data_IF_543988250732
#
_entry.id   IF_543988250732
#
_cell.length_a   1.000
_cell.length_b   1.000
_cell.length_c   1.000
_cell.angle_alpha   90.00
_cell.angle_beta   90.00
_cell.angle_gamma   90.00
#
_symmetry.space_group_name_H-M   'P 1'
#
loop_
_entity.id
_entity.type
_entity.pdbx_description
1 polymer ?
#
# COMPACT_ATOMS: atom_id res chain seq x y z
N UNK A 1 15.77 -8.40 -5.38
CA UNK A 1 14.48 -8.38 -5.40
C UNK A 1 13.74 -9.79 -5.09
N UNK A 2 12.85 -9.18 -4.44
CA UNK A 2 11.74 -10.00 -3.96
C UNK A 2 10.42 -10.37 -5.07
N UNK A 3 9.74 -11.46 -4.79
CA UNK A 3 8.57 -11.85 -5.79
C UNK A 3 7.83 -12.92 -5.51
N UNK A 4 6.48 -12.85 -5.29
CA UNK A 4 5.63 -13.29 -4.47
C UNK A 4 5.01 -14.32 -5.71
N UNK A 5 4.72 -15.66 -4.94
CA UNK A 5 4.50 -16.70 -6.21
C UNK A 5 3.05 -17.11 -5.98
N UNK A 6 1.63 -16.55 -6.03
CA UNK A 6 0.60 -16.58 -5.87
C UNK A 6 -0.30 -17.28 -6.67
N UNK A 7 0.12 -17.87 -7.91
CA UNK A 7 -0.70 -18.54 -8.71
C UNK A 7 -0.34 -20.19 -8.83
N UNK A 8 -0.10 -20.75 -7.99
CA UNK A 8 0.41 -22.48 -8.19
C UNK A 8 0.29 -22.48 -6.49
N UNK A 9 -1.24 -23.02 -5.75
CA UNK A 9 -1.20 -23.49 -4.33
C UNK A 9 -0.36 -24.64 -4.05
N UNK A 10 0.38 -25.61 -5.10
CA UNK A 10 1.13 -26.14 -4.54
C UNK A 10 2.75 -25.29 -3.87
N UNK A 11 2.98 -24.49 -4.77
CA UNK A 11 4.26 -23.44 -4.19
C UNK A 11 3.89 -22.26 -4.05
N UNK A 12 2.56 -22.09 -3.25
CA UNK A 12 2.92 -20.26 -2.39
C UNK A 12 4.09 -19.91 -1.54
N UNK A 13 4.75 -19.17 -1.99
CA UNK A 13 5.68 -18.84 -1.71
C UNK A 13 6.07 -17.13 -2.11
N UNK A 14 7.73 -17.16 -1.02
CA UNK A 14 8.42 -15.80 -2.03
C UNK A 14 9.54 -16.07 -2.48
N UNK A 15 9.59 -15.87 -3.70
CA UNK A 15 11.19 -15.64 -4.22
C UNK A 15 12.08 -14.58 -4.16
N UNK A 16 13.40 -14.51 -3.50
CA UNK A 16 14.38 -13.88 -3.48
C UNK A 16 15.35 -14.09 -5.25
N UNK A 17 15.43 -12.90 -5.86
CA UNK A 17 15.92 -12.67 -7.04
C UNK A 17 17.33 -12.09 -6.69
N UNK A 18 18.71 -12.91 -7.79
CA UNK A 18 19.41 -11.73 -7.79
C UNK A 18 19.44 -10.33 -7.98
N UNK A 19 19.94 -9.35 -7.67
CA UNK A 19 19.64 -8.03 -8.32
C UNK A 19 19.36 -7.66 -9.35
N UNK A 20 20.19 -8.46 -10.38
CA UNK A 20 19.62 -8.21 -11.75
C UNK A 20 18.83 -9.05 -12.32
N UNK A 21 18.08 -10.21 -11.30
CA UNK A 21 16.98 -11.16 -11.45
C UNK A 21 17.53 -12.13 -12.85
N UNK A 22 18.27 -12.45 -12.77
CA UNK A 22 19.22 -13.69 -13.36
C UNK A 22 19.46 -15.22 -12.50
N UNK A 23 19.18 -15.00 -11.52
CA UNK A 23 18.87 -15.90 -10.49
C UNK A 23 18.06 -15.93 -9.59
N UNK A 24 17.35 -17.58 -9.20
CA UNK A 24 17.02 -17.33 -7.48
C UNK A 24 17.62 -17.56 -6.67
N UNK A 25 17.90 -16.64 -5.75
CA UNK A 25 18.72 -16.91 -4.74
C UNK A 25 18.60 -17.86 -3.45
N UNK A 26 16.59 -17.41 -3.48
CA UNK A 26 16.31 -18.33 -1.77
C UNK A 26 14.63 -18.38 -2.25
N UNK A 27 14.51 -19.52 -1.70
CA UNK A 27 12.33 -19.25 -2.29
C UNK A 27 11.94 -19.90 -0.37
N UNK A 28 11.36 -19.25 0.20
CA UNK A 28 10.61 -19.06 0.78
C UNK A 28 9.10 -19.59 0.92
N UNK A 29 9.13 -20.94 1.57
CA UNK A 29 8.06 -21.67 1.81
C UNK A 29 6.73 -21.01 2.50
N UNK A 30 6.08 -20.37 2.44
CA UNK A 30 4.92 -19.64 3.63
C UNK A 30 4.09 -20.67 4.00
N UNK A 31 3.38 -21.57 3.45
CA UNK A 31 3.08 -22.69 3.74
C UNK A 31 1.10 -21.97 4.26
N UNK A 32 1.24 -21.29 2.66
CA UNK A 32 0.02 -20.32 3.21
C UNK A 32 -0.66 -19.96 1.72
N UNK A 33 -2.01 -20.13 1.67
CA UNK A 33 -2.30 -20.10 0.26
C UNK A 33 -2.22 -18.45 -0.04
N UNK A 34 -1.71 -18.26 -1.01
CA UNK A 34 -1.60 -17.04 -1.98
C UNK A 34 -1.16 -15.76 -1.82
N UNK A 35 0.21 -15.71 -1.45
CA UNK A 35 0.63 -14.92 -0.75
C UNK A 35 0.80 -13.94 -1.99
N UNK A 36 0.47 -12.54 -1.41
CA UNK A 36 0.35 -11.32 -2.27
C UNK A 36 1.06 -9.75 -1.98
N UNK A 37 0.82 -9.12 -2.43
CA UNK A 37 1.92 -7.52 -2.34
C UNK A 37 2.36 -7.69 -0.96
N UNK A 38 3.78 -8.21 -0.57
CA UNK A 38 4.58 -8.08 0.46
C UNK A 38 5.50 -6.85 0.35
N UNK A 39 5.82 -6.72 1.90
CA UNK A 39 6.92 -5.39 2.42
C UNK A 39 8.05 -5.79 2.63
N UNK A 40 8.99 -4.88 2.48
CA UNK A 40 10.19 -5.42 3.47
C UNK A 40 10.50 -4.58 4.74
N UNK A 41 11.20 -4.71 5.53
CA UNK A 41 11.83 -3.52 6.25
C UNK A 41 12.99 -3.04 5.74
N UNK A 42 13.37 -1.91 5.93
CA UNK A 42 14.09 -0.99 5.48
C UNK A 42 15.77 -1.47 4.80
N UNK A 43 15.99 -2.44 6.28
CA UNK A 43 17.23 -3.05 6.70
C UNK A 43 17.21 -4.40 6.23
N UNK A 44 16.02 -4.76 5.46
CA UNK A 44 16.10 -6.19 4.64
C UNK A 44 15.64 -7.53 5.53
N UNK A 45 15.76 -7.67 6.41
CA UNK A 45 16.00 -8.23 7.38
C UNK A 45 14.34 -8.94 7.96
N UNK A 46 13.03 -8.29 8.01
CA UNK A 46 12.05 -8.95 8.24
C UNK A 46 10.86 -8.27 6.79
N UNK A 47 10.64 -9.74 6.19
CA UNK A 47 9.08 -9.73 5.31
C UNK A 47 7.50 -9.92 6.11
N UNK A 48 7.18 -8.93 5.79
CA UNK A 48 5.64 -9.19 5.88
C UNK A 48 4.52 -9.34 4.75
N UNK A 49 4.12 -10.47 4.19
CA UNK A 49 3.15 -11.00 3.25
C UNK A 49 1.63 -11.35 3.68
N UNK A 50 0.76 -10.43 3.49
CA UNK A 50 -0.58 -11.30 3.36
C UNK A 50 -0.62 -12.43 2.17
N UNK A 51 -1.86 -13.27 3.06
CA UNK A 51 -2.04 -14.58 2.10
C UNK A 51 -3.93 -14.62 2.11
N UNK A 52 -4.38 -14.37 0.72
CA UNK A 52 -5.26 -13.54 0.68
C UNK A 52 -6.48 -14.87 0.74
N UNK A 53 -5.78 -16.14 0.41
CA UNK A 53 -6.82 -17.47 0.79
C UNK A 53 -7.12 -17.36 2.01
N UNK A 54 -5.97 -17.57 2.58
CA UNK A 54 -6.15 -17.77 4.54
C UNK A 54 -6.30 -16.61 5.26
N UNK A 55 -6.75 -15.54 4.95
CA UNK A 55 -7.19 -14.38 5.57
C UNK A 55 -6.14 -13.93 6.80
N UNK A 56 -4.67 -14.01 6.75
CA UNK A 56 -3.70 -13.90 7.41
C UNK A 56 -2.29 -13.28 6.89
N UNK A 57 -1.82 -12.98 7.32
CA UNK A 57 -0.13 -12.53 7.39
C UNK A 57 0.83 -13.40 7.55
N UNK A 58 2.02 -13.62 7.25
CA UNK A 58 2.92 -14.27 7.61
C UNK A 58 4.34 -13.24 7.75
N UNK A 59 5.09 -13.26 9.20
CA UNK A 59 6.34 -12.42 9.01
C UNK A 59 7.55 -13.55 8.98
N UNK A 60 8.25 -13.30 8.19
CA UNK A 60 9.22 -13.62 7.98
C UNK A 60 10.74 -13.31 8.12
N UNK A 61 11.57 -13.71 8.59
CA UNK A 61 13.11 -13.34 9.09
C UNK A 61 14.00 -13.84 8.11
N UNK A 62 14.97 -13.11 7.32
CA UNK A 62 15.71 -13.33 6.51
C UNK A 62 16.79 -13.87 7.70
N UNK A 63 17.17 -13.17 8.43
CA UNK A 63 18.65 -13.41 9.45
C UNK A 63 18.45 -14.75 9.81
N UNK A 64 17.36 -15.17 10.23
CA UNK A 64 17.01 -16.22 10.81
C UNK A 64 17.12 -17.57 9.67
N UNK A 65 16.06 -17.23 8.94
CA UNK A 65 15.73 -18.08 7.80
C UNK A 65 14.35 -18.75 8.39
N UNK A 66 13.41 -18.05 9.14
CA UNK A 66 12.04 -18.50 9.77
C UNK A 66 11.10 -17.53 9.36
N UNK A 67 10.17 -18.45 9.53
CA UNK A 67 8.60 -17.78 9.84
C UNK A 67 8.80 -17.54 11.54
N UNK A 68 8.50 -16.46 11.43
CA UNK A 68 8.06 -15.57 13.11
C UNK A 68 6.90 -15.77 13.82
N UNK A 69 5.75 -15.07 12.65
CA UNK A 69 4.39 -15.17 12.97
C UNK A 69 3.64 -15.25 12.17
N UNK A 70 2.65 -16.01 12.28
CA UNK A 70 1.38 -16.07 11.17
C UNK A 70 0.51 -16.06 11.83
N UNK A 71 -0.64 -14.46 11.44
CA UNK A 71 -1.31 -14.13 12.02
C UNK A 71 -2.79 -13.09 11.62
N UNK A 72 -3.91 -14.07 12.01
CA UNK A 72 -5.16 -13.68 11.44
C UNK A 72 -5.45 -11.90 11.92
N UNK A 73 -5.57 -11.60 10.23
CA UNK A 73 -5.91 -9.65 10.54
C UNK A 73 -6.82 -9.42 10.36
N UNK A 74 -8.12 -10.31 9.85
CA UNK A 74 -9.34 -10.07 9.81
C UNK A 74 -10.19 -11.03 9.55
N UNK A 75 -11.74 -10.90 8.95
CA UNK A 75 -12.21 -12.45 8.82
C UNK A 75 -11.69 -13.08 8.26
N UNK A 76 -12.20 -14.42 7.87
CA UNK A 76 -11.86 -15.27 7.51
C UNK A 76 -12.43 -15.34 5.84
N UNK A 77 -13.01 -14.36 5.40
CA UNK A 77 -13.28 -13.68 4.20
C UNK A 77 -12.50 -12.25 3.56
N UNK A 78 -11.81 -12.06 4.54
CA UNK A 78 -11.59 -10.41 4.48
C UNK A 78 -10.68 -10.38 3.25
N UNK A 79 -9.47 -11.35 2.77
CA UNK A 79 -8.88 -11.54 1.69
C UNK A 79 -7.15 -10.12 2.07
N UNK A 80 -6.60 -10.42 3.04
CA UNK A 80 -5.75 -8.84 2.98
C UNK A 80 -4.86 -9.31 1.59
N UNK A 81 -4.42 -8.23 1.07
CA UNK A 81 -4.12 -8.12 -0.10
C UNK A 81 -2.65 -7.29 -0.45
N UNK A 82 -2.54 -6.53 0.65
CA UNK A 82 -1.02 -5.96 0.22
C UNK A 82 -0.81 -5.22 1.77
N UNK A 83 0.34 -5.20 1.75
CA UNK A 83 0.86 -4.52 3.52
C UNK A 83 1.71 -3.55 3.07
N UNK A 84 2.04 -2.42 4.06
CA UNK A 84 3.14 -1.56 4.02
C UNK A 84 3.58 -1.34 5.58
N UNK A 85 4.47 -1.15 5.48
CA UNK A 85 5.45 -1.29 6.83
C UNK A 85 5.69 0.19 7.31
N UNK A 86 6.05 0.91 8.39
CA UNK A 86 6.65 2.03 9.04
C UNK A 86 8.03 1.34 8.71
N UNK A 87 8.45 2.83 8.42
CA UNK A 87 10.17 2.90 8.14
C UNK A 87 10.92 1.96 9.36
N UNK A 88 10.58 2.32 10.46
CA UNK A 88 11.23 1.66 11.71
C UNK A 88 11.06 0.38 11.90
N UNK A 89 10.04 0.02 11.02
CA UNK A 89 9.50 -1.90 11.48
C UNK A 89 8.56 -1.84 12.41
N UNK A 90 8.12 -0.98 13.69
CA UNK A 90 7.34 -0.41 14.56
C UNK A 90 6.30 -1.33 14.16
N UNK A 91 5.57 -1.50 13.22
CA UNK A 91 3.96 -1.67 12.81
C UNK A 91 3.74 -1.87 11.23
N UNK A 92 2.96 -2.42 11.32
CA UNK A 92 2.74 -2.72 9.71
C UNK A 92 0.99 -2.35 9.23
N UNK A 93 0.65 -2.11 8.51
CA UNK A 93 -0.78 -2.03 7.61
C UNK A 93 -1.53 -3.02 6.53
N UNK A 94 -2.45 -3.69 6.83
CA UNK A 94 -2.80 -4.46 6.23
C UNK A 94 -4.37 -4.11 5.16
N UNK A 95 -4.01 -4.39 4.08
CA UNK A 95 -5.53 -3.59 3.55
C UNK A 95 -6.07 -5.15 2.96
N UNK A 96 -7.23 -4.97 3.95
CA UNK A 96 -8.32 -5.91 3.77
C UNK A 96 -9.27 -5.64 2.91
N UNK A 97 -9.47 -6.73 1.56
CA UNK A 97 -10.24 -5.94 0.20
C UNK A 97 -11.44 -5.97 0.67
N UNK A 98 -12.27 -7.20 0.85
CA UNK A 98 -13.43 -7.23 1.51
C UNK A 98 -13.99 -6.82 2.55
N UNK A 99 -13.49 -6.83 3.44
CA UNK A 99 -14.17 -6.33 4.69
C UNK A 99 -14.09 -4.96 4.74
N UNK A 100 -13.29 -4.22 3.96
CA UNK A 100 -12.69 -2.53 3.50
C UNK A 100 -12.69 -2.13 4.87
N UNK A 101 -11.08 -2.93 5.43
CA UNK A 101 -10.71 -2.24 6.89
C UNK A 101 -8.67 -2.15 6.26
N UNK A 102 -8.40 -1.68 7.49
CA UNK A 102 -7.21 -1.66 7.52
C UNK A 102 -6.72 -1.99 9.14
N UNK A 103 -5.85 -3.28 8.69
CA UNK A 103 -5.82 -4.31 9.49
C UNK A 103 -3.88 -3.27 10.44
N UNK A 104 -4.11 -2.82 11.32
CA UNK A 104 -2.70 -2.23 12.15
C UNK A 104 -2.45 -3.41 12.89
N UNK A 105 -0.80 -3.71 12.85
CA UNK A 105 -0.67 -4.98 13.79
C UNK A 105 1.18 -4.54 14.00
N UNK A 106 1.42 -5.02 15.39
CA UNK A 106 2.70 -4.50 16.29
C UNK A 106 3.75 -5.93 15.74
N UNK A 107 5.36 -5.30 14.91
CA UNK A 107 5.93 -6.34 14.67
C UNK A 107 6.29 -6.93 15.99
N UNK A 108 6.42 -6.37 16.82
CA UNK A 108 7.68 -7.16 18.17
C UNK A 108 6.57 -8.50 18.44
N UNK A 109 5.48 -7.68 19.04
CA UNK A 109 4.58 -8.36 20.35
C UNK A 109 3.50 -9.52 19.19
N UNK A 110 3.70 -9.17 17.89
CA UNK A 110 2.68 -9.74 17.00
C UNK A 110 1.00 -9.58 17.33
N UNK A 111 0.96 -8.58 17.84
CA UNK A 111 -0.40 -8.40 17.98
C UNK A 111 -1.13 -7.47 17.19
N UNK A 112 -2.55 -7.43 16.65
CA UNK A 112 -3.49 -6.73 16.18
C UNK A 112 -3.72 -5.45 17.36
N UNK A 113 -3.15 -4.29 16.76
CA UNK A 113 -3.79 -3.18 17.43
C UNK A 113 -4.99 -2.41 17.35
N UNK A 114 -5.01 -2.69 15.87
CA UNK A 114 -6.67 -1.72 15.28
C UNK A 114 -7.27 -1.89 14.14
N UNK A 115 -8.30 -2.11 14.01
CA UNK A 115 -8.68 -2.39 12.65
C UNK A 115 -9.61 -0.82 12.55
N UNK A 116 -8.85 -0.50 11.43
CA UNK A 116 -9.32 1.16 10.98
C UNK A 116 -10.27 0.88 9.99
N UNK A 117 -11.88 1.07 9.85
CA UNK A 117 -13.35 1.16 9.42
C UNK A 117 -12.99 2.09 8.32
N UNK A 118 -12.87 1.11 7.10
CA UNK A 118 -12.90 2.91 5.97
C UNK A 118 -14.70 2.86 5.70
N UNK A 119 -15.71 2.09 6.22
CA UNK A 119 -16.83 2.24 5.74
C UNK A 119 -17.42 2.65 7.29
N UNK A 120 -16.87 3.77 8.17
CA UNK A 120 -17.40 4.05 9.42
C UNK A 120 -19.05 5.10 8.87
N UNK A 121 -18.85 5.81 7.94
CA UNK A 121 -19.62 6.69 7.08
C UNK A 121 -21.07 5.74 6.40
N UNK A 122 -20.86 4.72 6.50
CA UNK A 122 -22.13 3.79 5.77
C UNK A 122 -22.65 3.08 6.41
N UNK A 123 -24.11 3.22 6.41
CA UNK A 123 -25.32 2.39 7.41
C UNK A 123 -25.64 1.11 6.70
N UNK A 124 -25.09 0.45 6.65
CA UNK A 124 -25.64 -1.22 6.17
C UNK A 124 -27.23 -1.63 6.55
N UNK A 125 -28.02 -1.12 7.48
CA UNK A 125 -29.37 -1.16 7.84
C UNK A 125 -30.11 -0.57 6.96
N UNK A 126 -30.03 0.71 6.32
CA UNK A 126 -30.73 2.10 6.11
C UNK A 126 -30.05 2.42 4.55
N UNK A 127 -28.66 2.33 4.02
CA UNK A 127 -28.43 2.11 2.95
C UNK A 127 -27.81 3.50 2.99
N UNK A 128 -28.10 4.77 4.23
CA UNK A 128 -27.33 6.18 4.53
C UNK A 128 -25.74 5.75 4.75
N UNK A 129 -25.59 7.02 3.76
CA UNK A 129 -23.90 7.55 3.81
C UNK A 129 -24.03 8.96 4.04
N UNK A 130 -23.03 8.99 5.50
CA UNK A 130 -22.99 10.32 5.86
C UNK A 130 -21.92 11.26 6.26
N UNK A 131 -20.69 10.74 4.99
CA UNK A 131 -19.42 11.31 5.23
C UNK A 131 -19.17 10.34 3.59
N UNK A 132 -17.58 10.37 3.52
CA UNK A 132 -16.75 9.80 2.55
C UNK A 132 -16.81 8.32 3.37
N UNK A 133 -16.55 7.50 1.62
CA UNK A 133 -16.57 5.62 2.56
C UNK A 133 -15.54 5.30 1.78
N UNK A 134 -14.73 4.35 1.86
CA UNK A 134 -13.67 3.48 1.43
C UNK A 134 -13.73 2.40 1.03
N UNK A 135 -14.30 1.55 0.35
CA UNK A 135 -14.32 0.10 -0.04
C UNK A 135 -13.64 -0.69 -1.24
N UNK A 136 -12.75 -1.39 -0.85
CA UNK A 136 -11.72 -2.70 -1.72
C UNK A 136 -10.66 -1.79 -1.75
N UNK A 137 -10.12 -1.49 -0.62
CA UNK A 137 -8.66 -0.72 -0.25
C UNK A 137 -7.77 -1.98 -0.66
N UNK A 138 -6.38 -1.26 -1.17
CA UNK A 138 -5.63 -1.91 -2.23
C UNK A 138 -4.00 -2.36 -1.49
N UNK A 139 -4.01 -0.90 -1.60
CA UNK A 139 -2.37 -1.23 -0.85
C UNK A 139 -2.30 0.06 0.29
N UNK A 140 -1.05 -0.20 0.94
CA UNK A 140 -0.92 0.39 2.17
C UNK A 140 0.28 0.93 2.47
N UNK A 141 1.02 1.40 1.53
CA UNK A 141 2.25 2.56 1.58
C UNK A 141 2.42 3.18 2.98
N UNK A 142 3.25 3.01 3.60
CA UNK A 142 3.76 4.22 4.38
C UNK A 142 4.80 5.47 4.06
N UNK A 143 4.31 6.43 4.19
CA UNK A 143 5.52 7.91 3.90
C UNK A 143 6.70 7.05 4.51
N UNK A 144 7.73 7.69 3.42
CA UNK A 144 9.19 7.31 4.11
C UNK A 144 9.74 8.15 5.66
N UNK A 145 8.82 9.31 6.03
CA UNK A 145 8.94 9.91 6.86
C UNK A 145 8.32 9.05 8.12
N UNK A 146 7.55 8.41 7.90
CA UNK A 146 7.00 7.49 8.71
C UNK A 146 5.55 8.03 9.55
N UNK A 147 4.61 9.71 9.23
CA UNK A 147 3.98 10.07 9.17
C UNK A 147 2.07 10.30 8.70
N UNK A 148 1.86 9.18 7.89
CA UNK A 148 1.10 9.05 6.99
C UNK A 148 1.03 7.67 6.17
N UNK A 149 -0.48 6.64 6.35
CA UNK A 149 -0.48 5.54 5.38
C UNK A 149 -1.38 6.68 4.60
N UNK A 150 -0.92 5.79 3.20
CA UNK A 150 -2.14 6.39 1.91
C UNK A 150 -2.52 4.80 1.38
N UNK A 151 -4.23 4.80 1.49
CA UNK A 151 -4.60 3.62 0.73
C UNK A 151 -5.44 4.04 -0.70
N UNK A 152 -5.57 3.41 -1.41
CA UNK A 152 -6.90 3.13 -2.74
C UNK A 152 -7.39 2.77 -3.05
N UNK A 153 -9.19 2.93 -2.82
CA UNK A 153 -10.16 2.07 -2.61
C UNK A 153 -11.20 2.21 -3.77
N UNK A 154 -10.71 1.13 -4.53
CA UNK A 154 -10.92 0.85 -5.78
C UNK A 154 -12.62 1.09 -6.40
N UNK A 155 -13.49 0.20 -5.59
CA UNK A 155 -14.73 0.07 -5.08
C UNK A 155 -15.44 1.60 -5.17
N UNK A 156 -15.01 2.60 -3.98
CA UNK A 156 -15.84 3.79 -4.06
C UNK A 156 -14.77 5.00 -4.75
N UNK A 157 -14.38 4.79 -5.26
CA UNK A 157 -13.42 5.78 -6.17
C UNK A 157 -12.66 6.79 -5.17
N UNK A 158 -11.82 6.32 -3.90
CA UNK A 158 -11.39 7.27 -3.15
C UNK A 158 -10.38 6.87 -2.54
N UNK A 159 -9.89 7.73 -2.02
CA UNK A 159 -8.26 7.75 -1.24
C UNK A 159 -8.34 8.31 -0.01
N UNK A 160 -7.64 7.21 0.88
CA UNK A 160 -7.84 7.53 2.73
C UNK A 160 -6.81 7.79 2.93
N UNK A 161 -6.44 8.92 3.97
CA UNK A 161 -5.33 9.08 4.53
C UNK A 161 -5.18 8.95 5.87
N UNK A 162 -4.16 8.30 6.38
CA UNK A 162 -4.18 7.85 7.93
C UNK A 162 -3.12 8.51 8.70
N UNK A 163 -3.52 8.84 9.26
CA UNK A 163 -2.35 9.45 10.30
C UNK A 163 -1.68 8.40 11.28
N UNK A 164 -0.51 7.84 10.99
CA UNK A 164 0.33 6.78 11.58
C UNK A 164 0.56 6.92 13.14
N UNK A 165 0.52 8.35 13.54
CA UNK A 165 0.68 7.72 15.04
C UNK A 165 -0.71 7.79 16.26
N UNK A 166 -1.88 8.04 14.99
CA UNK A 166 -2.94 7.75 16.06
C UNK A 166 -3.71 6.54 15.72
N UNK A 167 -3.33 5.74 14.18
CA UNK A 167 -3.85 5.43 13.55
C UNK A 167 -5.44 5.28 12.99
N UNK A 168 -5.53 7.04 12.79
CA UNK A 168 -7.11 7.62 12.24
C UNK A 168 -6.66 8.12 11.11
N UNK A 169 -8.48 7.75 10.60
CA UNK A 169 -8.14 8.34 9.02
C UNK A 169 -8.69 9.76 9.09
N UNK A 170 -7.68 11.00 8.51
CA UNK A 170 -7.76 12.04 9.06
C UNK A 170 -7.59 13.02 7.43
N UNK A 171 -8.43 11.85 6.50
CA UNK A 171 -8.32 12.44 5.44
C UNK A 171 -9.23 11.52 4.31
N UNK A 172 -9.88 11.79 3.54
CA UNK A 172 -10.67 11.04 2.15
C UNK A 172 -10.53 11.59 1.28
N UNK A 173 -10.21 11.61 -0.04
CA UNK A 173 -10.24 12.04 -1.36
C UNK A 173 -10.92 11.74 -2.17
N UNK A 174 -11.76 12.12 -2.87
CA UNK A 174 -11.92 11.53 -4.11
C UNK A 174 -10.62 11.21 -5.22
N UNK A 175 -10.61 9.57 -5.86
CA UNK A 175 -10.09 9.12 -6.92
C UNK A 175 -10.69 9.04 -8.36
N UNK A 176 -9.39 8.39 -9.17
CA UNK A 176 -10.61 8.29 -10.47
C UNK A 176 -10.98 6.64 -10.57
N UNK A 177 -12.00 6.25 -11.58
CA UNK A 177 -12.79 5.04 -11.49
C UNK A 177 -11.38 3.72 -11.39
N UNK A 178 -11.30 2.79 -10.09
CA UNK A 178 -10.47 1.58 -10.17
C UNK A 178 -9.31 2.05 -9.59
N UNK A 179 -9.58 3.11 -8.45
CA UNK A 179 -7.72 3.66 -8.48
C UNK A 179 -7.52 2.74 -7.68
N UNK A 180 -6.06 2.73 -7.29
CA UNK A 180 -5.52 1.20 -7.30
C UNK A 180 -4.07 1.09 -6.88
N UNK A 181 -3.12 1.37 -7.56
CA UNK A 181 -1.76 1.67 -6.98
C UNK A 181 -1.06 2.54 -6.58
N UNK A 182 -0.50 2.99 -5.10
CA UNK A 182 -0.23 4.20 -4.77
C UNK A 182 1.37 3.86 -4.07
N UNK A 183 1.94 4.56 -4.25
CA UNK A 183 3.56 4.58 -3.61
C UNK A 183 4.08 6.29 -3.44
N UNK A 184 4.98 6.26 -2.56
CA UNK A 184 5.50 7.52 -1.93
C UNK A 184 6.60 7.80 -3.07
N UNK A 185 6.74 8.86 -3.32
CA UNK A 185 8.05 9.32 -3.57
C UNK A 185 8.07 11.10 -3.11
N UNK A 186 9.51 11.27 -3.45
CA UNK A 186 9.83 12.60 -2.54
C UNK A 186 9.74 13.63 -3.11
N UNK A 187 9.56 15.05 -2.23
CA UNK A 187 8.85 15.87 -2.86
C UNK A 187 10.28 17.16 -2.93
N UNK A 188 9.99 17.63 -4.02
CA UNK A 188 10.76 19.23 -4.06
C UNK A 188 10.68 19.90 -2.20
N UNK A 189 11.92 20.47 -1.59
CA UNK A 189 11.47 21.03 -1.06
C UNK A 189 11.16 20.55 0.72
N UNK A 190 11.31 19.04 0.65
CA UNK A 190 10.99 18.36 1.90
C UNK A 190 9.65 17.40 1.71
N UNK A 191 9.18 16.57 2.18
CA UNK A 191 8.27 15.98 2.35
C UNK A 191 8.29 14.83 1.29
N UNK A 192 6.69 14.46 0.74
CA UNK A 192 6.40 13.07 0.34
C UNK A 192 5.09 13.48 -0.63
N UNK A 193 5.36 13.33 -1.91
CA UNK A 193 3.60 13.05 -2.28
C UNK A 193 3.41 11.28 -2.52
N UNK A 194 2.13 11.24 -2.66
CA UNK A 194 1.73 9.65 -2.68
C UNK A 194 0.88 9.90 -3.98
N UNK A 195 1.57 8.73 -4.90
CA UNK A 195 1.10 8.52 -6.61
C UNK A 195 0.14 7.66 -6.52
N UNK A 196 -1.11 8.13 -7.01
CA UNK A 196 -2.04 7.02 -7.14
C UNK A 196 -2.55 6.41 -8.76
N UNK A 197 -2.69 5.14 -8.65
CA UNK A 197 -2.58 4.97 -9.94
C UNK A 197 -4.30 4.31 -10.03
N UNK A 198 -4.93 4.40 -11.66
CA UNK A 198 -6.12 3.86 -11.58
C UNK A 198 -6.40 2.63 -12.47
N UNK A 199 -7.02 1.51 -12.83
CA UNK A 199 -7.28 0.56 -13.62
C UNK A 199 -8.11 1.38 -14.76
N UNK A 200 -8.99 2.63 -14.48
CA UNK A 200 -9.86 2.79 -15.49
C UNK A 200 -9.66 4.00 -15.71
N UNK A 201 -8.80 5.21 -15.57
CA UNK A 201 -8.56 5.97 -15.69
C UNK A 201 -6.62 6.47 -16.44
N UNK A 202 -6.73 6.78 -17.65
CA UNK A 202 -5.61 7.52 -18.12
C UNK A 202 -4.25 7.83 -17.22
N UNK A 203 -4.51 8.37 -16.15
CA UNK A 203 -4.25 9.35 -15.47
C UNK A 203 -3.16 8.82 -14.25
N UNK A 204 -2.16 8.84 -13.42
CA UNK A 204 -1.79 8.93 -12.30
C UNK A 204 -2.45 10.26 -11.82
N UNK A 205 -3.06 10.73 -10.39
CA UNK A 205 -3.07 11.29 -9.61
C UNK A 205 -1.64 11.60 -8.53
N UNK A 206 -1.30 12.97 -8.14
CA UNK A 206 -0.67 13.71 -7.49
C UNK A 206 -1.29 13.74 -6.11
N UNK A 207 -0.85 13.32 -4.93
CA UNK A 207 -1.64 13.38 -3.54
C UNK A 207 -0.05 14.33 -2.73
N UNK A 208 -0.61 15.16 -2.11
CA UNK A 208 0.18 15.81 -1.21
C UNK A 208 -0.67 15.46 0.07
N UNK A 209 -0.04 14.60 1.21
CA UNK A 209 -0.66 14.36 2.31
C UNK A 209 -0.07 15.16 3.39
N UNK A 210 0.81 16.32 3.09
CA UNK A 210 1.22 17.09 4.15
C UNK A 210 1.93 18.20 3.16
N UNK A 211 0.65 19.34 2.29
CA UNK A 211 1.07 20.36 2.02
C UNK A 211 2.00 21.07 2.25
N UNK A 212 1.67 21.64 3.68
CA UNK A 212 2.35 22.65 4.57
C UNK A 212 3.52 21.86 5.20
N UNK A 213 3.98 20.44 5.20
CA UNK A 213 4.94 20.17 5.54
C UNK A 213 5.41 20.28 7.34
N UNK A 214 3.89 20.67 7.99
CA UNK A 214 4.01 20.72 8.97
C UNK A 214 3.97 19.04 9.80
N UNK A 215 3.91 18.03 9.08
CA UNK A 215 3.87 16.54 9.67
C UNK A 215 1.67 15.67 10.03
N UNK A 216 1.02 16.66 10.03
CA UNK A 216 -0.03 16.22 9.68
C UNK A 216 -0.73 16.60 8.33
N UNK A 217 -1.28 15.16 8.33
CA UNK A 217 -2.00 15.19 7.00
C UNK A 217 -3.47 15.91 7.33
N UNK A 218 -4.11 16.46 8.16
CA UNK A 218 -5.29 16.50 8.09
C UNK A 218 -5.56 17.73 6.63
N UNK A 219 -4.76 18.38 6.01
CA UNK A 219 -4.99 19.16 5.65
C UNK A 219 -4.56 18.22 3.51
N UNK A 220 -4.00 16.84 3.80
CA UNK A 220 -4.35 16.59 2.69
C UNK A 220 -5.15 17.23 1.52
N UNK A 221 -4.42 17.14 0.19
CA UNK A 221 -4.88 17.70 -1.48
C UNK A 221 -4.42 16.76 -2.56
N UNK A 222 -5.53 16.78 -3.71
CA UNK A 222 -4.70 16.58 -4.69
C UNK A 222 -4.24 17.67 -5.10
N UNK A 223 -3.22 17.81 -5.59
CA UNK A 223 -1.92 18.89 -6.31
C UNK A 223 -1.83 18.50 -8.00
N UNK A 224 -2.30 17.70 -7.83
CA UNK A 224 -1.98 17.03 -9.76
C UNK A 224 -2.20 16.30 -10.44
N UNK A 225 -2.26 15.64 -11.79
CA UNK A 225 -2.05 14.37 -12.57
C UNK A 225 -1.19 14.75 -13.18
N UNK A 226 -0.94 13.14 -13.83
CA UNK A 226 -0.06 13.24 -14.78
C UNK A 226 -0.82 11.73 -15.50
N UNK A 227 -1.08 12.22 -17.37
CA UNK A 227 -1.76 11.48 -18.12
C UNK A 227 -0.19 10.35 -18.43
N UNK A 228 -0.49 8.82 -18.62
CA UNK A 228 -0.15 8.12 -18.43
C UNK A 228 0.21 7.96 -20.11
N UNK A 229 -0.53 8.03 -20.65
CA UNK A 229 -0.72 8.01 -22.07
C UNK A 229 -0.60 9.24 -23.04
N UNK A 230 0.66 9.09 -24.03
CA UNK A 230 0.82 10.65 -24.70
C UNK A 230 -0.14 10.40 -26.07
N UNK A 231 -1.18 11.15 -25.84
CA UNK A 231 -2.06 11.77 -27.27
C UNK A 231 -2.75 11.72 -27.27
N UNK A 232 -3.61 12.42 -27.78
CA UNK A 232 -4.58 13.01 -28.80
C UNK A 232 -6.02 12.70 -27.40
N UNK A 233 -7.05 13.65 -27.60
CA UNK A 233 -7.97 14.27 -26.78
C UNK A 233 -8.87 12.96 -26.26
N UNK A 234 -8.68 11.69 -26.78
CA UNK A 234 -9.45 10.57 -26.59
C UNK A 234 -8.73 9.81 -24.87
N UNK A 235 -7.87 10.74 -25.16
CA UNK A 235 -6.92 10.25 -23.66
C UNK A 235 -7.53 10.97 -22.36
N UNK A 236 -8.24 11.81 -22.45
CA UNK A 236 -8.55 12.88 -21.65
C UNK A 236 -9.46 12.35 -20.06
N UNK A 237 -9.99 11.10 -20.73
CA UNK A 237 -10.78 10.32 -19.74
C UNK A 237 -10.18 9.58 -19.14
N UNK A 238 -10.86 8.76 -18.15
CA UNK A 238 -10.88 7.69 -18.03
C UNK A 238 -11.18 6.12 -18.58
N UNK A 239 -10.97 6.85 -19.88
CA UNK A 239 -11.87 5.83 -20.95
C UNK A 239 -10.64 5.49 -21.75
N UNK A 240 -10.44 4.76 -22.08
CA UNK A 240 -9.31 4.21 -23.27
C UNK A 240 -10.76 3.69 -24.18
N UNK A 241 -11.01 4.21 -25.25
CA UNK A 241 -11.77 3.80 -26.37
C UNK A 241 -11.76 2.48 -26.36
N UNK A 242 -12.46 1.32 -25.86
CA UNK A 242 -12.63 0.77 -26.40
C UNK A 242 -11.63 -0.95 -25.65
N UNK A 243 -10.98 -0.18 -24.88
CA UNK A 243 -10.14 -0.91 -23.62
C UNK A 243 -10.10 -0.69 -22.08
N UNK A 244 -11.37 -0.99 -21.32
CA UNK A 244 -11.82 -1.07 -20.15
C UNK A 244 -10.76 -1.53 -19.31
N UNK A 245 -10.18 -1.18 -18.34
CA UNK A 245 -8.92 -1.83 -17.49
C UNK A 245 -7.48 -1.53 -17.84
N UNK A 246 -7.40 -0.68 -19.30
CA UNK A 246 -6.05 -0.45 -19.51
C UNK A 246 -5.15 1.00 -18.75
N UNK A 247 -5.42 1.08 -17.68
CA UNK A 247 -4.80 2.63 -16.89
C UNK A 247 -3.69 1.61 -15.83
N UNK A 248 -3.18 2.31 -15.27
CA UNK A 248 -2.31 1.94 -13.81
C UNK A 248 -2.62 0.99 -13.07
N UNK A 249 -1.78 -0.05 -12.56
CA UNK A 249 -2.17 -0.71 -11.73
C UNK A 249 -1.38 -0.44 -10.34
N UNK A 250 0.14 -0.32 -10.82
CA UNK A 250 0.98 0.10 -9.60
C UNK A 250 1.79 0.98 -9.96
N UNK A 251 2.52 1.25 -9.33
CA UNK A 251 3.69 2.65 -9.07
C UNK A 251 4.72 2.47 -8.90
N UNK A 252 6.13 2.81 -9.12
CA UNK A 252 6.98 3.02 -8.46
C UNK A 252 8.06 4.99 -8.46
N UNK A 253 7.78 5.44 -7.87
CA UNK A 253 8.61 6.55 -8.24
C UNK A 253 10.01 6.38 -7.95
N UNK A 254 10.69 6.53 -9.47
CA UNK A 254 12.59 6.40 -9.15
C UNK A 254 12.71 7.53 -8.67
N UNK A 255 13.43 8.19 -7.77
CA UNK A 255 14.16 9.46 -7.25
C UNK A 255 15.85 9.62 -8.66
N UNK A 256 15.46 10.67 -9.28
CA UNK A 256 16.64 11.31 -10.03
C UNK A 256 18.06 11.08 -8.78
N UNK A 257 17.89 11.70 -8.14
CA UNK A 257 19.16 11.28 -7.38
C UNK A 257 18.34 10.33 -5.85
N UNK A 258 19.28 9.06 -5.58
CA UNK A 258 19.24 8.16 -4.81
C UNK A 258 18.96 8.74 -3.50
N UNK A 259 19.70 9.51 -2.90
CA UNK A 259 20.33 10.27 -1.62
C UNK A 259 19.14 10.87 -1.40
N UNK A 260 18.21 11.64 -2.31
CA UNK A 260 16.83 12.19 -2.07
C UNK A 260 15.74 11.66 -1.86
N UNK A 261 15.79 10.65 -1.67
CA UNK A 261 14.78 9.48 -1.77
C UNK A 261 14.02 9.08 -0.30
N UNK A 262 15.17 8.91 0.58
CA UNK A 262 15.30 8.70 1.93
C UNK A 262 14.92 10.34 2.73
N UNK A 263 14.60 11.39 2.44
CA UNK A 263 14.88 12.46 2.97
C UNK A 263 14.24 12.19 4.87
N UNK A 264 15.09 13.24 5.51
CA UNK A 264 14.82 13.41 6.97
C UNK A 264 14.74 11.91 7.87
N UNK A 265 15.27 10.90 7.44
CA UNK A 265 15.37 9.69 8.17
C UNK A 265 16.21 9.72 8.61
N UNK A 266 16.77 9.17 9.99
CA UNK A 266 17.16 8.90 11.12
C UNK A 266 19.26 8.26 10.16
N UNK A 267 19.84 8.92 10.34
CA UNK A 267 21.44 8.03 9.96
C UNK A 267 21.49 7.02 9.87
N UNK A 268 21.62 6.10 11.08
CA UNK A 268 21.39 4.85 10.85
C UNK A 268 20.38 4.12 9.58
N UNK A 269 19.59 4.36 9.15
CA UNK A 269 18.86 4.03 8.09
C UNK A 269 19.78 4.42 6.33
N UNK A 270 20.41 5.43 6.33
CA UNK A 270 21.27 6.14 5.27
C UNK A 270 22.21 5.21 4.95
N UNK A 271 22.98 3.89 5.45
CA UNK A 271 23.25 3.07 5.58
C UNK A 271 23.70 2.31 4.84
N UNK A 272 21.96 1.51 4.53
CA UNK A 272 21.33 0.10 4.04
C UNK A 272 22.02 0.69 2.49
#
# INVERSE_FOLDING_TARGET
IHVTNNGDTRTDSVMELSPLATNVIRRVDIGRGNPHAHWMSHDGKVMVTPNVLTGDTTQYNFRTNDVEAILPVSGPLSHPLATGMMPDASKYYVANLLDSTITVVDMESHNVLKHINLLANYNPLTGSITGPVGALPIQTPVSPNGKNMVTANTLTGTITIVDTATDEIVAMLPCDPGCHGVQYGAKLGGGYYAYVTSKFSNRMLVVDPDPNNDGNPVDAAIVGSVGLFASNATLKDATISGNAGMGGQGILPIPVVYNGWVQNLPSTWSNL
#
